data_IF_096424427734
#
_entry.id   IF_096424427734
#
_cell.length_a   1.000
_cell.length_b   1.000
_cell.length_c   1.000
_cell.angle_alpha   90.00
_cell.angle_beta   90.00
_cell.angle_gamma   90.00
#
_symmetry.space_group_name_H-M   'P 1'
#
loop_
_entity.id
_entity.type
_entity.pdbx_description
1 polymer ?
#
# COMPACT_ATOMS: atom_id res chain seq x y z
N UNK A 1 -48.35 12.84 26.91
CA UNK A 1 -49.86 12.63 25.91
C UNK A 1 -49.36 13.16 24.91
N UNK A 2 -48.95 13.71 24.20
CA UNK A 2 -48.75 14.18 22.50
C UNK A 2 -47.49 13.29 22.33
N UNK A 3 -46.41 13.33 22.76
CA UNK A 3 -45.36 12.67 22.53
C UNK A 3 -45.63 10.85 23.12
N UNK A 4 -46.13 10.73 23.99
CA UNK A 4 -47.15 9.32 23.60
C UNK A 4 -47.75 8.66 22.94
N UNK A 5 -48.76 9.64 22.51
CA UNK A 5 -49.33 9.49 21.52
C UNK A 5 -49.03 9.01 19.93
N UNK A 6 -48.08 9.70 19.84
CA UNK A 6 -47.06 10.09 18.82
C UNK A 6 -46.03 8.19 18.67
N UNK A 7 -45.13 7.86 19.91
CA UNK A 7 -44.79 6.79 20.06
C UNK A 7 -45.70 5.38 19.78
N UNK A 8 -46.85 5.26 20.71
CA UNK A 8 -47.71 4.99 19.82
C UNK A 8 -48.48 4.56 18.76
N UNK A 9 -48.67 5.40 17.46
CA UNK A 9 -48.67 5.57 16.30
C UNK A 9 -47.69 5.02 15.73
N UNK A 10 -46.45 5.54 16.22
CA UNK A 10 -45.12 5.12 15.18
C UNK A 10 -44.85 3.53 15.56
N UNK A 11 -44.84 3.06 16.88
CA UNK A 11 -45.26 1.16 17.14
C UNK A 11 -46.55 0.97 16.10
N UNK A 12 -47.52 1.09 16.32
CA UNK A 12 -48.60 0.70 15.49
C UNK A 12 -48.04 0.39 14.11
N UNK A 13 -47.62 1.48 13.39
CA UNK A 13 -46.89 1.55 12.04
C UNK A 13 -46.15 0.65 11.90
N UNK A 14 -45.11 0.64 12.66
CA UNK A 14 -43.77 -0.47 12.81
C UNK A 14 -44.53 -2.24 12.49
N UNK A 15 -45.34 -2.09 13.75
CA UNK A 15 -45.96 -3.57 13.56
C UNK A 15 -46.75 -3.37 12.19
N UNK A 16 -47.91 -3.09 11.78
CA UNK A 16 -48.64 -3.10 10.82
C UNK A 16 -47.43 -3.29 9.43
N UNK A 17 -46.51 -2.79 9.04
CA UNK A 17 -44.57 -2.91 8.37
C UNK A 17 -44.40 -4.13 8.33
N UNK A 18 -44.45 -4.81 9.82
CA UNK A 18 -43.90 -5.78 9.65
C UNK A 18 -44.48 -7.43 9.78
N UNK A 19 -46.24 -6.75 9.71
CA UNK A 19 -46.98 -7.98 9.57
C UNK A 19 -47.00 -8.21 8.05
N UNK A 20 -47.22 -6.79 7.50
CA UNK A 20 -46.98 -7.44 5.96
C UNK A 20 -45.81 -7.83 5.28
N UNK A 21 -44.44 -7.74 6.02
CA UNK A 21 -43.07 -8.43 5.68
C UNK A 21 -43.38 -9.78 5.11
N UNK A 22 -44.19 -10.25 6.54
CA UNK A 22 -44.17 -11.34 7.17
C UNK A 22 -45.33 -12.38 6.39
N UNK A 23 -46.48 -11.52 5.77
CA UNK A 23 -47.47 -11.99 4.92
C UNK A 23 -46.81 -12.43 3.26
N UNK A 24 -45.99 -11.40 3.17
CA UNK A 24 -45.17 -10.95 1.51
C UNK A 24 -44.48 -12.30 1.59
N UNK A 25 -43.58 -12.75 2.79
CA UNK A 25 -42.78 -13.87 2.76
C UNK A 25 -43.23 -15.26 3.34
N UNK A 26 -44.40 -15.16 3.75
CA UNK A 26 -45.36 -16.37 3.69
C UNK A 26 -45.83 -16.85 2.01
N UNK A 27 -46.41 -15.75 1.52
CA UNK A 27 -46.51 -16.06 -0.17
C UNK A 27 -45.51 -16.45 -1.00
N UNK A 28 -44.61 -15.59 -0.57
CA UNK A 28 -43.05 -15.94 -1.42
C UNK A 28 -42.60 -17.27 -1.35
N UNK A 29 -42.78 -17.68 -0.33
CA UNK A 29 -42.33 -19.05 0.33
C UNK A 29 -43.75 -20.07 -0.40
N UNK A 30 -44.60 -19.64 -0.50
CA UNK A 30 -45.60 -20.65 -1.23
C UNK A 30 -45.64 -20.33 -2.46
N UNK A 31 -45.29 -19.62 -3.23
CA UNK A 31 -45.32 -19.46 -4.53
C UNK A 31 -44.52 -20.38 -5.30
N UNK A 32 -44.57 -21.11 -6.14
CA UNK A 32 -44.13 -21.92 -7.13
C UNK A 32 -43.01 -21.45 -7.90
N UNK A 33 -43.03 -20.14 -8.94
CA UNK A 33 -42.68 -19.87 -9.56
C UNK A 33 -41.18 -18.69 -8.63
N UNK A 34 -41.73 -18.37 -7.90
CA UNK A 34 -40.44 -17.39 -6.75
C UNK A 34 -39.62 -19.04 -6.30
N UNK A 35 -40.19 -20.03 -5.88
CA UNK A 35 -39.64 -20.45 -5.53
C UNK A 35 -38.44 -21.84 -6.96
N UNK A 36 -39.06 -21.88 -8.09
CA UNK A 36 -38.30 -21.68 -9.06
C UNK A 36 -37.00 -21.13 -9.75
N UNK A 37 -37.19 -20.15 -9.63
CA UNK A 37 -36.69 -19.05 -9.73
C UNK A 37 -35.22 -18.79 -8.23
N UNK A 38 -35.95 -18.94 -6.84
CA UNK A 38 -34.55 -19.18 -6.00
C UNK A 38 -33.50 -20.52 -6.43
N UNK A 39 -34.21 -21.13 -6.89
CA UNK A 39 -33.52 -22.67 -7.14
C UNK A 39 -31.96 -22.74 -8.24
N UNK A 40 -33.10 -21.29 -9.17
CA UNK A 40 -32.33 -21.52 -10.45
C UNK A 40 -31.22 -20.09 -9.96
N UNK A 41 -31.38 -19.41 -9.69
CA UNK A 41 -30.19 -18.66 -8.83
C UNK A 41 -29.02 -19.38 -7.89
N UNK A 42 -29.57 -20.06 -7.04
CA UNK A 42 -28.82 -20.80 -6.30
C UNK A 42 -27.88 -21.54 -7.25
N UNK A 43 -28.49 -22.37 -8.31
CA UNK A 43 -27.84 -23.13 -9.30
C UNK A 43 -26.43 -22.58 -9.65
N UNK A 44 -27.28 -21.29 -10.02
CA UNK A 44 -25.91 -20.79 -11.16
C UNK A 44 -24.71 -19.84 -9.76
N UNK A 45 -25.02 -19.86 -8.60
CA UNK A 45 -24.49 -18.75 -7.88
C UNK A 45 -23.43 -19.84 -7.48
N UNK A 46 -23.86 -21.13 -7.36
CA UNK A 46 -23.31 -22.66 -7.19
C UNK A 46 -22.19 -22.79 -8.28
N UNK A 47 -22.10 -22.68 -8.98
CA UNK A 47 -21.55 -22.59 -10.39
C UNK A 47 -20.65 -21.62 -10.66
N UNK A 48 -21.09 -20.76 -10.23
CA UNK A 48 -20.25 -19.68 -10.33
C UNK A 48 -19.39 -19.35 -8.99
N UNK A 49 -19.30 -19.85 -7.89
CA UNK A 49 -18.88 -20.78 -6.68
C UNK A 49 -17.34 -21.53 -7.27
N UNK A 50 -18.00 -22.51 -7.62
CA UNK A 50 -16.80 -23.53 -8.60
C UNK A 50 -16.45 -23.04 -9.32
N UNK A 51 -16.72 -22.33 -10.30
CA UNK A 51 -15.52 -21.79 -11.41
C UNK A 51 -14.60 -20.61 -10.86
N UNK A 52 -15.43 -20.03 -9.90
CA UNK A 52 -14.17 -19.28 -9.35
C UNK A 52 -13.50 -20.04 -8.12
N UNK A 53 -13.28 -20.63 -7.62
CA UNK A 53 -12.62 -21.76 -6.93
C UNK A 53 -11.85 -22.19 -7.48
N UNK A 54 -11.77 -22.79 -8.66
CA UNK A 54 -11.01 -23.56 -10.49
C UNK A 54 -9.90 -22.43 -10.36
N UNK A 55 -11.12 -21.21 -10.48
CA UNK A 55 -9.44 -19.84 -10.94
C UNK A 55 -8.64 -19.46 -10.03
N UNK A 56 -9.08 -19.57 -8.73
CA UNK A 56 -8.41 -19.41 -7.83
C UNK A 56 -7.27 -20.44 -7.81
N UNK A 57 -7.98 -21.70 -7.46
CA UNK A 57 -6.65 -22.52 -7.26
C UNK A 57 -5.89 -22.84 -8.98
N UNK A 58 -6.09 -22.35 -10.12
CA UNK A 58 -5.15 -22.12 -11.14
C UNK A 58 -4.25 -20.80 -11.24
N UNK A 59 -4.85 -19.80 -10.41
CA UNK A 59 -3.67 -18.69 -10.15
C UNK A 59 -2.91 -19.01 -9.03
N UNK A 60 -3.09 -19.86 -7.77
CA UNK A 60 -2.31 -20.26 -7.12
C UNK A 60 -1.35 -20.49 -7.86
N UNK A 61 -1.55 -22.31 -8.49
CA UNK A 61 -0.86 -22.52 -9.47
C UNK A 61 0.69 -22.25 -10.22
N UNK A 62 -0.10 -20.98 -11.04
CA UNK A 62 0.49 -20.50 -12.00
C UNK A 62 1.76 -19.15 -11.55
N UNK A 63 1.17 -18.92 -10.23
CA UNK A 63 2.12 -18.01 -9.47
C UNK A 63 3.32 -18.48 -8.59
N UNK A 64 2.47 -19.78 -8.23
CA UNK A 64 3.86 -20.93 -8.16
C UNK A 64 4.58 -21.43 -8.84
N UNK A 65 4.11 -21.52 -9.59
CA UNK A 65 5.15 -22.16 -11.41
C UNK A 65 6.19 -20.54 -11.49
N UNK A 66 5.09 -19.67 -11.75
CA UNK A 66 6.19 -18.04 -11.62
C UNK A 66 7.39 -18.29 -11.35
N UNK A 67 7.24 -18.15 -9.71
CA UNK A 67 7.98 -18.31 -8.55
C UNK A 67 9.08 -19.25 -8.65
N UNK A 68 8.76 -20.62 -8.86
CA UNK A 68 9.51 -21.35 -9.43
C UNK A 68 10.55 -20.99 -10.65
N UNK A 69 10.20 -20.46 -11.57
CA UNK A 69 11.23 -20.35 -12.57
C UNK A 69 11.56 -18.54 -12.70
N UNK A 70 11.05 -17.87 -11.29
CA UNK A 70 11.91 -16.75 -11.03
C UNK A 70 13.12 -17.01 -10.70
N UNK A 71 14.26 -17.07 -11.91
CA UNK A 71 15.46 -16.75 -11.60
C UNK A 71 16.07 -15.18 -11.10
N UNK A 72 16.74 -15.22 -10.13
CA UNK A 72 16.87 -14.38 -9.64
C UNK A 72 18.22 -13.70 -10.70
N UNK A 73 17.61 -12.42 -11.09
CA UNK A 73 18.70 -12.07 -12.18
C UNK A 73 20.35 -11.86 -10.83
N UNK A 74 21.19 -11.87 -11.68
CA UNK A 74 22.47 -12.21 -11.19
C UNK A 74 23.39 -11.00 -10.23
N UNK A 75 22.84 -9.71 -10.93
CA UNK A 75 23.14 -8.50 -9.49
C UNK A 75 21.69 -8.11 -8.74
N UNK A 76 20.78 -9.52 -8.23
CA UNK A 76 20.09 -9.26 -7.16
C UNK A 76 20.34 -10.78 -5.91
N UNK A 77 21.45 -10.92 -6.82
CA UNK A 77 22.04 -12.34 -5.62
C UNK A 77 22.49 -11.66 -4.52
N UNK A 78 22.20 -11.96 -3.47
CA UNK A 78 22.78 -11.28 -1.87
C UNK A 78 23.96 -11.25 -1.90
N UNK A 79 24.44 -12.51 -2.72
CA UNK A 79 26.14 -12.53 -2.85
C UNK A 79 26.78 -11.86 -3.41
N UNK A 80 26.44 -11.46 -4.89
CA UNK A 80 27.06 -10.53 -5.35
C UNK A 80 27.26 -9.39 -5.19
N UNK A 81 25.70 -8.86 -4.51
CA UNK A 81 25.70 -7.60 -4.01
C UNK A 81 26.72 -7.32 -2.80
N UNK A 82 27.06 -8.73 -2.07
CA UNK A 82 28.30 -8.35 -0.88
C UNK A 82 29.24 -8.28 -1.34
N UNK A 83 29.83 -9.07 -2.30
CA UNK A 83 31.08 -8.93 -2.65
C UNK A 83 31.39 -7.57 -3.11
N UNK A 84 30.61 -7.08 -4.24
CA UNK A 84 30.58 -5.36 -4.39
C UNK A 84 30.67 -4.67 -3.25
N UNK A 85 30.10 -4.71 -2.05
CA UNK A 85 30.33 -4.12 -0.86
C UNK A 85 31.57 -4.29 -0.03
N UNK A 86 31.98 -5.47 0.02
CA UNK A 86 33.04 -5.62 0.33
C UNK A 86 34.42 -5.04 -0.28
N UNK A 87 34.13 -5.36 -1.84
CA UNK A 87 35.19 -4.82 -2.68
C UNK A 87 35.46 -3.21 -2.23
N UNK A 88 34.15 -2.46 -2.10
CA UNK A 88 33.76 -1.14 -1.91
C UNK A 88 34.56 -0.58 -0.68
N UNK A 89 34.50 -1.67 0.71
CA UNK A 89 34.53 -1.27 1.62
C UNK A 89 35.83 -1.14 1.98
N UNK A 90 36.97 -2.32 1.15
CA UNK A 90 38.05 -2.35 1.36
C UNK A 90 39.33 -1.64 0.26
N UNK A 91 38.67 -0.90 -0.66
CA UNK A 91 38.72 0.06 -1.48
C UNK A 91 38.98 1.55 -0.47
N UNK A 92 37.71 1.99 0.00
CA UNK A 92 37.11 3.05 0.75
C UNK A 92 38.35 2.98 2.27
N UNK A 93 38.72 1.88 2.78
CA UNK A 93 39.58 1.75 3.88
C UNK A 93 41.16 1.56 3.40
N UNK A 94 41.14 1.39 2.12
CA UNK A 94 42.68 1.71 1.45
C UNK A 94 42.71 3.19 1.36
N UNK A 95 41.97 4.02 0.81
CA UNK A 95 41.63 5.55 0.57
C UNK A 95 41.75 6.59 1.42
N UNK A 96 41.22 5.77 2.43
CA UNK A 96 40.32 6.59 3.54
C UNK A 96 40.81 6.13 5.00
N UNK A 97 41.04 4.81 5.32
CA UNK A 97 41.50 4.25 6.31
C UNK A 97 42.51 4.62 6.82
N UNK A 98 43.07 5.84 7.78
CA UNK A 98 44.17 6.18 8.29
C UNK A 98 44.15 5.68 9.60
N UNK A 99 44.91 4.69 9.77
CA UNK A 99 45.17 3.61 11.31
C UNK A 99 44.86 4.62 12.29
N UNK A 100 43.79 4.18 13.24
CA UNK A 100 43.66 4.23 14.64
C UNK A 100 43.65 3.18 15.05
N UNK A 101 45.15 2.45 15.66
CA UNK A 101 44.98 1.66 16.50
C UNK A 101 46.25 1.96 17.48
N UNK A 102 45.80 2.56 19.04
CA UNK A 102 46.38 3.00 19.96
C UNK A 102 48.15 2.77 20.48
N UNK A 103 48.72 4.43 20.01
CA UNK A 103 49.34 4.98 20.96
C UNK A 103 49.39 5.67 21.02
N UNK A 104 50.08 6.81 22.69
CA UNK A 104 50.02 7.36 23.06
C UNK A 104 51.10 8.32 22.21
N UNK A 105 51.28 10.10 22.26
CA UNK A 105 51.03 10.94 23.59
C UNK A 105 51.41 12.14 23.25
N UNK A 106 50.87 13.43 23.71
CA UNK A 106 51.04 14.56 23.48
C UNK A 106 51.79 15.40 22.43
N UNK A 107 50.90 16.69 21.91
CA UNK A 107 51.45 17.80 22.16
C UNK A 107 50.74 19.13 22.19
N UNK A 108 50.57 20.27 22.41
CA UNK A 108 49.48 21.45 22.55
C UNK A 108 49.62 22.33 21.39
N UNK A 109 48.97 23.01 20.71
CA UNK A 109 48.92 24.23 21.12
C UNK A 109 47.89 24.91 19.94
N UNK A 110 47.22 26.41 19.99
CA UNK A 110 45.96 27.01 19.88
C UNK A 110 46.47 27.70 18.56
N UNK A 111 44.88 28.16 17.71
CA UNK A 111 44.73 29.41 17.44
C UNK A 111 43.43 29.78 16.33
N UNK A 112 42.66 30.28 17.27
CA UNK A 112 41.36 31.06 16.43
C UNK A 112 41.33 31.18 15.30
N UNK A 113 39.64 30.84 14.85
CA UNK A 113 39.16 32.05 14.18
C UNK A 113 38.73 32.06 12.92
N UNK A 114 36.57 32.05 12.91
CA UNK A 114 36.19 32.28 11.97
C UNK A 114 35.40 31.38 11.45
N UNK A 115 34.14 31.46 11.55
CA UNK A 115 32.76 32.12 10.79
C UNK A 115 32.80 31.41 9.43
N UNK A 116 31.76 30.72 9.25
CA UNK A 116 31.11 30.08 8.07
C UNK A 116 29.33 29.62 7.98
N UNK A 117 29.39 30.12 8.67
CA UNK A 117 27.65 29.18 8.66
C UNK A 117 26.56 30.27 7.18
N UNK A 118 26.41 29.87 6.25
CA UNK A 118 25.39 30.14 5.64
C UNK A 118 25.52 30.41 4.00
N UNK A 119 25.64 29.21 3.83
CA UNK A 119 25.60 28.18 1.93
C UNK A 119 24.78 27.47 1.78
N UNK A 120 24.61 26.82 2.35
CA UNK A 120 23.74 25.73 2.20
C UNK A 120 22.02 25.79 2.10
N UNK A 121 21.63 26.76 2.72
CA UNK A 121 20.36 26.79 2.54
C UNK A 121 19.89 27.64 0.88
N UNK A 122 20.65 28.47 0.32
CA UNK A 122 20.65 29.08 -0.90
C UNK A 122 20.95 28.52 -2.14
N UNK A 123 21.93 27.14 -1.92
CA UNK A 123 21.62 26.23 -3.22
C UNK A 123 20.48 25.14 -3.81
N UNK A 124 20.00 25.00 -2.06
CA UNK A 124 18.14 24.35 -1.96
C UNK A 124 17.76 24.89 -2.63
N UNK A 125 17.59 26.12 -2.83
CA UNK A 125 16.06 26.95 -2.94
C UNK A 125 16.41 27.43 -4.59
N UNK A 126 17.55 27.44 -5.05
CA UNK A 126 17.59 27.62 -7.42
C UNK A 126 17.52 25.85 -7.46
N UNK A 127 17.42 24.91 -7.16
CA UNK A 127 17.25 23.74 -7.63
C UNK A 127 15.44 23.21 -7.77
N UNK A 128 14.31 24.05 -6.66
CA UNK A 128 13.20 24.19 -6.87
C UNK A 128 12.66 25.26 -7.42
N UNK A 129 13.25 25.61 -8.30
CA UNK A 129 13.18 26.80 -9.00
C UNK A 129 13.22 26.42 -10.58
N UNK A 130 13.39 25.31 -11.37
CA UNK A 130 13.55 24.44 -12.27
C UNK A 130 12.96 22.99 -12.64
N UNK A 131 11.75 22.92 -12.01
CA UNK A 131 10.87 21.73 -12.18
C UNK A 131 10.36 21.89 -13.27
N UNK A 132 10.18 20.96 -14.29
CA UNK A 132 9.69 20.35 -15.30
C UNK A 132 9.03 19.61 -15.07
N UNK A 133 7.63 19.70 -16.46
CA UNK A 133 6.56 18.77 -16.41
C UNK A 133 6.59 18.04 -17.49
N UNK A 134 7.08 17.06 -17.83
CA UNK A 134 7.05 15.54 -18.99
C UNK A 134 5.58 15.64 -19.64
N UNK A 135 4.06 16.07 -18.80
CA UNK A 135 3.04 15.49 -19.26
C UNK A 135 2.27 16.77 -20.06
N UNK A 136 2.90 17.89 -19.68
CA UNK A 136 2.52 19.55 -20.48
C UNK A 136 3.62 20.20 -21.32
N UNK A 137 4.97 19.57 -21.02
CA UNK A 137 6.20 20.58 -21.79
C UNK A 137 6.39 21.52 -20.77
N UNK A 138 6.28 21.86 -19.94
CA UNK A 138 6.10 23.55 -19.52
C UNK A 138 7.43 23.30 -17.89
N UNK A 139 7.47 24.34 -17.82
CA UNK A 139 8.63 24.68 -16.18
C UNK A 139 7.31 25.26 -15.56
N UNK A 140 7.61 25.01 -14.46
CA UNK A 140 6.76 25.22 -13.24
C UNK A 140 7.80 26.44 -13.10
N UNK A 141 6.63 27.65 -12.61
CA UNK A 141 7.30 29.27 -12.54
C UNK A 141 6.82 29.47 -11.12
N UNK A 142 6.42 28.67 -10.13
CA UNK A 142 6.00 29.24 -8.60
C UNK A 142 6.62 28.14 -7.72
N UNK A 143 7.26 28.65 -6.58
CA UNK A 143 7.57 27.93 -5.74
C UNK A 143 6.52 27.74 -4.90
N UNK A 144 6.55 26.37 -4.21
CA UNK A 144 5.47 25.58 -3.42
C UNK A 144 4.26 26.74 -2.58
N UNK A 145 2.61 26.52 -3.31
CA UNK A 145 2.13 26.63 -1.56
C UNK A 145 1.68 25.60 -1.10
#
# INVERSE_FOLDING_TARGET
MEKENKKIRDRARKEKNELVRQLVAFIRKRDKRVQAHRKLVEEQNAEKARKAEEMRRQQKLKQAKLAEQYREQSWMTMANLEKELQEMEARYEKEFGDGSDENEVEDQEPRNGLDGKDSEEAEEAELYQDLYCPACDKSFKTEKA
#
